data_IF_181485348459
#
_entry.id   IF_181485348459
#
_cell.length_a   1.000
_cell.length_b   1.000
_cell.length_c   1.000
_cell.angle_alpha   90.00
_cell.angle_beta   90.00
_cell.angle_gamma   90.00
#
_symmetry.space_group_name_H-M   'P 1'
#
loop_
_entity.id
_entity.type
_entity.pdbx_description
1 polymer ?
#
# COMPACT_ATOMS: atom_id res chain seq x y z
N UNK A 1 26.78 -5.77 14.31
CA UNK A 1 25.73 -6.67 14.37
C UNK A 1 24.88 -6.77 13.37
N UNK A 2 23.85 -7.74 13.34
CA UNK A 2 23.87 -8.09 11.83
C UNK A 2 22.83 -9.58 11.73
N UNK A 3 22.04 -9.88 11.00
CA UNK A 3 21.37 -11.29 10.96
C UNK A 3 22.29 -12.64 10.79
N UNK A 4 22.37 -12.50 12.45
CA UNK A 4 22.84 -13.80 12.91
C UNK A 4 21.62 -15.14 12.45
N UNK A 5 22.80 -16.21 12.62
CA UNK A 5 22.33 -17.42 12.44
C UNK A 5 20.98 -17.49 14.03
N UNK A 6 21.49 -17.24 14.73
CA UNK A 6 20.33 -17.26 16.03
C UNK A 6 18.94 -16.49 15.73
N UNK A 7 19.04 -15.79 15.05
CA UNK A 7 18.00 -15.15 14.13
C UNK A 7 17.85 -13.82 14.77
N UNK A 8 18.83 -13.12 15.13
CA UNK A 8 18.56 -11.87 15.92
C UNK A 8 18.70 -10.77 14.25
N UNK A 9 18.47 -9.71 14.65
CA UNK A 9 18.41 -8.59 13.22
C UNK A 9 18.98 -7.63 13.80
N UNK A 10 20.06 -6.79 13.39
CA UNK A 10 19.99 -5.47 13.80
C UNK A 10 19.42 -4.24 12.66
N UNK A 11 18.55 -3.88 13.23
CA UNK A 11 17.90 -3.15 12.04
C UNK A 11 17.97 -1.46 12.74
N UNK A 12 18.21 -0.39 11.46
CA UNK A 12 18.28 0.96 11.79
C UNK A 12 17.04 1.28 11.01
N UNK A 13 16.43 2.18 11.61
CA UNK A 13 15.09 3.08 10.92
C UNK A 13 15.56 4.71 11.06
N UNK A 14 15.85 5.30 9.83
CA UNK A 14 15.35 6.78 9.41
C UNK A 14 14.43 7.32 9.66
N UNK A 15 13.47 7.90 9.79
CA UNK A 15 12.11 8.25 9.23
C UNK A 15 12.54 10.27 8.96
N UNK A 16 12.45 10.78 7.94
CA UNK A 16 12.32 12.02 7.60
C UNK A 16 10.75 12.38 7.40
N UNK A 17 11.17 14.07 7.70
CA UNK A 17 9.28 14.58 7.15
C UNK A 17 9.47 15.24 5.94
N UNK A 18 8.59 15.39 5.54
CA UNK A 18 7.93 15.95 4.32
C UNK A 18 8.21 17.56 4.65
N UNK A 19 7.52 18.04 5.43
CA UNK A 19 6.85 19.51 5.65
C UNK A 19 7.38 19.70 7.17
N UNK A 20 7.64 20.93 7.48
CA UNK A 20 7.72 21.76 8.17
C UNK A 20 6.67 22.44 9.32
N UNK A 21 6.07 20.94 9.80
CA UNK A 21 5.10 21.17 10.93
C UNK A 21 4.06 20.52 11.08
N UNK A 22 3.81 19.26 10.01
CA UNK A 22 2.55 18.34 10.27
C UNK A 22 3.51 17.02 10.94
N UNK A 23 4.72 17.10 11.09
CA UNK A 23 5.27 15.19 10.73
C UNK A 23 5.20 14.67 12.14
N UNK A 24 5.96 13.89 12.38
CA UNK A 24 5.78 12.67 13.33
C UNK A 24 5.92 13.83 14.69
N UNK A 25 5.44 13.50 15.37
CA UNK A 25 4.71 14.67 16.81
C UNK A 25 5.93 14.07 17.58
N UNK A 26 6.42 15.49 18.80
CA UNK A 26 7.52 14.91 19.77
C UNK A 26 6.93 13.83 20.46
N UNK A 27 6.03 13.46 21.06
CA UNK A 27 5.53 12.15 21.63
C UNK A 27 5.57 10.92 20.73
N UNK A 28 5.45 11.29 19.50
CA UNK A 28 6.09 9.52 18.48
C UNK A 28 7.59 9.83 18.36
N UNK A 29 8.08 11.03 18.21
CA UNK A 29 9.59 10.25 18.48
C UNK A 29 10.31 10.09 19.34
N UNK A 30 9.82 10.30 20.39
CA UNK A 30 10.32 10.23 22.12
C UNK A 30 10.09 8.51 22.69
N UNK A 31 8.93 8.05 21.84
CA UNK A 31 7.89 6.86 21.93
C UNK A 31 8.86 5.79 21.06
N UNK A 32 9.45 6.29 20.01
CA UNK A 32 10.50 6.05 18.77
C UNK A 32 11.60 5.69 19.74
N UNK A 33 12.16 6.89 19.69
CA UNK A 33 13.27 6.91 20.92
C UNK A 33 13.64 5.48 21.86
N UNK A 34 12.25 5.61 22.81
CA UNK A 34 12.21 4.90 23.74
C UNK A 34 12.22 3.18 23.65
N UNK A 35 11.50 3.27 22.34
CA UNK A 35 11.53 1.21 22.03
C UNK A 35 12.98 0.79 21.50
N UNK A 36 13.90 2.15 21.23
CA UNK A 36 15.07 1.63 20.34
C UNK A 36 16.30 2.29 21.93
N UNK A 37 16.07 1.55 22.98
CA UNK A 37 16.49 2.40 24.07
C UNK A 37 17.64 1.37 24.53
N UNK A 38 19.51 1.87 24.47
CA UNK A 38 20.29 0.84 24.14
C UNK A 38 20.69 0.76 22.81
N UNK A 39 20.65 1.80 21.92
CA UNK A 39 20.76 2.03 20.20
C UNK A 39 21.37 3.68 19.72
N UNK A 40 22.32 3.60 19.11
CA UNK A 40 22.42 4.73 18.29
C UNK A 40 20.70 5.15 18.26
N UNK A 41 20.92 6.80 18.63
CA UNK A 41 20.25 7.95 18.25
C UNK A 41 20.11 9.51 17.88
N UNK A 42 20.24 9.64 16.90
CA UNK A 42 20.62 11.12 15.50
C UNK A 42 19.24 11.22 15.54
N UNK A 43 18.52 12.36 16.40
CA UNK A 43 17.64 12.81 15.87
C UNK A 43 17.00 14.37 16.06
N UNK A 44 16.72 15.26 15.37
CA UNK A 44 17.00 16.87 15.18
C UNK A 44 15.12 16.43 14.78
N UNK A 45 14.76 17.97 14.75
CA UNK A 45 13.43 18.11 14.58
C UNK A 45 12.62 17.81 12.93
N UNK A 46 13.39 17.35 12.39
CA UNK A 46 12.86 16.94 11.04
C UNK A 46 13.01 15.46 10.61
N UNK A 47 13.80 14.74 11.74
CA UNK A 47 14.45 13.56 11.22
C UNK A 47 14.33 12.36 12.75
N UNK A 48 13.88 11.05 12.54
CA UNK A 48 14.50 10.55 13.70
C UNK A 48 15.23 9.53 12.84
N UNK A 49 16.74 9.51 13.47
CA UNK A 49 17.77 7.85 13.10
C UNK A 49 17.92 6.94 14.06
N UNK A 50 17.47 5.75 14.56
CA UNK A 50 17.48 4.94 15.61
C UNK A 50 17.78 3.56 15.10
N UNK A 51 18.80 2.79 15.90
CA UNK A 51 19.29 1.78 15.41
C UNK A 51 19.32 1.01 16.62
N UNK A 52 18.85 0.27 16.80
CA UNK A 52 18.88 -1.50 17.70
C UNK A 52 18.64 -2.85 17.18
N UNK A 53 18.80 -3.84 18.32
CA UNK A 53 18.78 -5.39 17.48
C UNK A 53 17.84 -5.98 18.49
N UNK A 54 16.84 -7.22 17.43
CA UNK A 54 15.41 -7.70 17.73
C UNK A 54 15.87 -9.14 17.43
N UNK A 55 15.25 -10.38 17.86
CA UNK A 55 14.86 -11.47 17.64
C UNK A 55 13.99 -11.86 17.34
N UNK A 56 13.12 -11.44 17.36
CA UNK A 56 11.43 -12.04 16.96
C UNK A 56 10.36 -11.15 16.59
N UNK A 57 9.97 -10.26 17.95
CA UNK A 57 9.34 -9.07 17.39
C UNK A 57 10.23 -8.05 17.34
N UNK A 58 9.21 -7.13 16.63
CA UNK A 58 9.68 -5.87 16.15
C UNK A 58 8.98 -4.71 17.05
N UNK A 59 9.10 -3.48 16.97
CA UNK A 59 8.22 -2.93 17.67
C UNK A 59 7.33 -2.07 17.12
N UNK A 60 6.90 -1.57 17.48
CA UNK A 60 5.26 -0.60 17.02
C UNK A 60 5.46 0.67 16.93
N UNK A 61 6.70 0.66 15.77
CA UNK A 61 7.46 2.15 16.03
C UNK A 61 6.79 3.00 15.25
N UNK A 62 6.61 3.03 13.96
CA UNK A 62 6.17 3.74 12.25
C UNK A 62 4.81 3.11 12.19
N UNK A 63 3.93 3.16 13.52
CA UNK A 63 2.17 2.64 13.34
C UNK A 63 2.34 0.95 12.14
N UNK A 64 3.15 0.29 13.05
CA UNK A 64 3.68 -0.92 12.15
C UNK A 64 3.31 -1.92 13.20
N UNK A 65 3.66 -3.51 12.36
CA UNK A 65 3.91 -4.38 12.91
C UNK A 65 4.97 -5.66 12.29
N UNK A 66 5.54 -5.65 12.76
CA UNK A 66 7.15 -6.65 12.28
C UNK A 66 7.41 -7.59 13.06
N UNK A 67 7.76 -9.06 12.60
CA UNK A 67 8.47 -9.79 12.77
C UNK A 67 9.83 -10.70 12.34
N UNK A 68 10.96 -11.34 12.99
CA UNK A 68 11.50 -12.38 12.58
C UNK A 68 11.09 -13.76 13.24
N UNK A 69 11.15 -14.22 11.97
CA UNK A 69 11.14 -16.01 12.21
C UNK A 69 12.14 -16.81 11.64
N UNK A 70 12.00 -17.42 13.01
CA UNK A 70 13.40 -18.73 12.12
C UNK A 70 12.70 -19.39 12.21
N UNK A 71 12.70 -20.47 10.89
CA UNK A 71 12.27 -21.88 10.73
C UNK A 71 14.17 -22.45 10.80
N UNK A 72 13.59 -24.14 11.49
CA UNK A 72 14.88 -24.78 11.38
C UNK A 72 14.21 -25.98 11.34
N UNK A 73 15.65 -27.27 10.19
CA UNK A 73 15.47 -28.32 10.18
C UNK A 73 17.08 -28.71 10.41
N UNK A 74 16.91 -29.59 10.30
CA UNK A 74 18.34 -31.32 10.07
C UNK A 74 19.50 -30.55 8.77
N UNK A 75 19.14 -29.62 7.65
CA UNK A 75 19.67 -29.70 6.26
C UNK A 75 19.97 -28.32 6.47
N UNK A 76 19.42 -27.57 7.58
CA UNK A 76 19.61 -25.82 7.85
C UNK A 76 18.40 -25.16 8.26
N UNK A 77 18.43 -23.85 7.92
CA UNK A 77 17.84 -22.65 8.47
C UNK A 77 17.47 -21.48 7.52
N UNK A 78 16.35 -21.44 8.04
CA UNK A 78 15.76 -20.14 7.10
C UNK A 78 14.97 -19.01 8.37
N UNK A 79 15.91 -17.37 8.08
CA UNK A 79 15.39 -16.51 8.60
C UNK A 79 14.41 -15.76 7.77
N UNK A 80 13.26 -15.03 8.56
CA UNK A 80 12.08 -14.54 7.41
C UNK A 80 12.29 -13.58 8.75
N UNK A 81 12.98 -12.39 7.54
CA UNK A 81 12.29 -11.01 8.08
C UNK A 81 10.82 -10.26 7.41
N UNK A 82 10.17 -9.19 8.11
CA UNK A 82 8.53 -8.85 7.84
C UNK A 82 8.04 -7.61 8.36
N UNK A 83 8.09 -7.01 7.97
CA UNK A 83 7.47 -5.40 8.66
C UNK A 83 6.40 -4.79 7.99
N UNK A 84 5.60 -3.79 8.55
CA UNK A 84 4.70 -3.25 8.08
C UNK A 84 4.50 -2.18 8.55
N UNK A 85 4.81 -0.92 7.81
CA UNK A 85 4.93 0.70 8.57
C UNK A 85 3.47 1.59 7.68
N UNK A 86 2.98 2.18 9.01
CA UNK A 86 1.67 3.31 8.87
C UNK A 86 0.76 2.17 7.34
N UNK A 87 -0.32 3.15 7.21
CA UNK A 87 -1.76 2.44 6.42
C UNK A 87 -2.89 2.39 7.02
N UNK A 88 -4.06 1.75 6.44
CA UNK A 88 -5.31 1.49 7.50
C UNK A 88 -4.93 -0.25 6.77
N UNK A 89 -5.53 -1.28 7.77
CA UNK A 89 -5.73 -2.62 7.27
C UNK A 89 -7.49 -2.43 6.54
N UNK A 90 -7.91 -1.45 6.89
CA UNK A 90 -9.66 -1.57 6.68
C UNK A 90 -9.31 -0.79 5.32
N UNK A 91 -9.51 -1.91 4.18
CA UNK A 91 -10.02 -1.11 3.60
C UNK A 91 -11.50 -0.93 2.69
N UNK A 92 -12.43 -1.97 3.68
CA UNK A 92 -13.84 -1.76 3.47
C UNK A 92 -14.45 -0.04 4.34
N UNK A 93 -13.75 -0.26 5.44
CA UNK A 93 -13.60 1.13 6.04
C UNK A 93 -13.20 2.72 5.13
N UNK A 94 -12.29 2.50 4.61
CA UNK A 94 -11.38 3.34 3.76
C UNK A 94 -12.68 3.90 2.31
N UNK A 95 -13.03 2.71 1.47
CA UNK A 95 -13.70 2.53 0.67
C UNK A 95 -14.87 3.09 1.48
N UNK A 96 -16.10 3.06 2.52
CA UNK A 96 -17.23 3.60 2.99
C UNK A 96 -16.83 4.57 3.41
N UNK A 97 -15.61 5.51 3.98
CA UNK A 97 -15.41 6.56 4.22
C UNK A 97 -15.67 7.36 3.26
N UNK A 98 -14.70 6.70 2.03
CA UNK A 98 -14.81 8.13 0.56
C UNK A 98 -16.32 7.69 0.27
N UNK A 99 -16.96 6.77 -0.09
CA UNK A 99 -18.37 6.37 -0.72
C UNK A 99 -19.15 7.76 -0.25
N UNK A 100 -19.22 7.45 1.26
CA UNK A 100 -19.81 8.37 2.20
C UNK A 100 -19.68 9.65 2.04
N UNK A 101 -18.40 10.46 2.07
CA UNK A 101 -18.09 11.81 1.60
C UNK A 101 -18.89 12.35 0.30
N UNK A 102 -18.54 11.27 -0.37
CA UNK A 102 -19.46 11.39 -2.08
C UNK A 102 -20.28 12.00 -1.67
N UNK A 103 -21.71 10.43 -1.17
CA UNK A 103 -22.75 11.33 -0.60
C UNK A 103 -22.85 12.62 -0.05
N UNK A 104 -22.48 12.73 0.89
CA UNK A 104 -22.43 14.39 1.41
C UNK A 104 -21.96 15.14 1.25
N UNK A 105 -21.13 15.16 0.13
CA UNK A 105 -20.72 16.44 -0.88
C UNK A 105 -21.93 16.85 -2.12
N UNK A 106 -22.21 15.46 -2.40
CA UNK A 106 -23.02 15.65 -3.64
C UNK A 106 -24.81 15.79 -2.86
N UNK A 107 -25.16 15.60 -1.53
CA UNK A 107 -26.17 16.21 -0.57
C UNK A 107 -25.82 17.95 -0.68
N UNK A 108 -24.67 18.14 -0.18
CA UNK A 108 -24.63 19.52 -0.09
C UNK A 108 -24.66 20.52 -1.07
N UNK A 109 -24.18 19.79 -2.40
CA UNK A 109 -24.45 20.42 -3.20
C UNK A 109 -25.81 20.57 -3.96
N UNK A 110 -26.50 19.76 -3.93
CA UNK A 110 -27.83 19.35 -4.72
C UNK A 110 -28.80 20.78 -3.75
N UNK A 111 -28.54 20.63 -2.53
CA UNK A 111 -29.01 21.29 -1.11
C UNK A 111 -29.12 23.03 -1.64
N UNK A 112 -27.51 23.22 -1.93
CA UNK A 112 -27.17 24.37 -1.99
C UNK A 112 -27.76 24.68 -3.65
N UNK A 113 -27.52 24.09 -4.73
CA UNK A 113 -28.19 24.48 -5.82
C UNK A 113 -29.37 24.38 -6.27
N UNK A 114 -30.22 23.75 -5.61
CA UNK A 114 -31.70 23.93 -5.49
C UNK A 114 -32.09 25.35 -4.71
N UNK A 115 -31.50 25.54 -3.65
CA UNK A 115 -31.69 27.06 -3.12
C UNK A 115 -31.34 28.52 -4.03
N UNK A 116 -30.31 28.04 -4.85
CA UNK A 116 -30.32 29.18 -5.64
C UNK A 116 -31.04 28.96 -7.30
N UNK A 117 -31.54 28.70 -7.68
CA UNK A 117 -32.24 28.13 -8.98
C UNK A 117 -33.28 29.30 -8.86
N UNK A 118 -33.99 29.57 -10.14
CA UNK A 118 -34.70 30.76 -10.32
C UNK A 118 -36.15 30.36 -10.07
N UNK A 119 -36.49 28.75 -10.27
CA UNK A 119 -38.42 28.51 -10.03
C UNK A 119 -37.90 27.31 -8.86
N UNK A 120 -38.90 26.72 -9.14
CA UNK A 120 -39.09 25.88 -7.83
C UNK A 120 -38.59 24.08 -8.40
N UNK A 121 -39.33 24.25 -9.85
CA UNK A 121 -39.30 23.34 -10.72
C UNK A 121 -37.88 22.97 -11.73
N UNK A 122 -36.76 23.94 -11.71
CA UNK A 122 -35.88 24.14 -11.66
C UNK A 122 -35.15 23.44 -10.68
N UNK A 123 -35.21 23.91 -9.32
CA UNK A 123 -34.36 23.61 -8.36
C UNK A 123 -34.78 22.34 -8.01
N UNK A 124 -35.79 21.60 -8.13
CA UNK A 124 -35.71 19.75 -8.21
C UNK A 124 -34.95 19.53 -9.64
N UNK A 125 -35.41 19.73 -10.77
CA UNK A 125 -34.51 19.19 -11.44
C UNK A 125 -32.50 19.73 -11.33
N UNK A 126 -32.26 20.43 -10.30
CA UNK A 126 -31.15 20.24 -10.61
C UNK A 126 -30.69 19.71 -9.21
N UNK A 127 -31.44 19.11 -8.05
CA UNK A 127 -31.36 18.81 -6.72
C UNK A 127 -31.12 16.79 -7.75
N UNK A 128 -32.24 16.54 -8.61
CA UNK A 128 -32.48 15.41 -9.11
C UNK A 128 -30.83 15.14 -10.05
N UNK A 129 -30.21 16.10 -10.66
CA UNK A 129 -28.91 16.05 -11.22
C UNK A 129 -28.42 15.20 -10.61
N UNK A 130 -28.17 16.14 -9.38
CA UNK A 130 -26.59 16.51 -9.04
C UNK A 130 -27.08 14.98 -7.63
N UNK A 131 -28.12 14.31 -7.08
CA UNK A 131 -28.00 13.26 -6.26
C UNK A 131 -28.25 12.35 -7.07
N UNK A 132 -28.60 12.13 -8.28
CA UNK A 132 -28.26 10.83 -8.87
C UNK A 132 -27.36 10.87 -9.94
N UNK A 133 -27.40 11.51 -10.51
CA UNK A 133 -26.58 11.60 -11.89
C UNK A 133 -24.79 11.84 -11.47
N UNK A 134 -24.92 12.91 -10.88
CA UNK A 134 -23.54 13.56 -10.44
C UNK A 134 -22.87 12.68 -9.36
N UNK A 135 -23.67 12.29 -8.66
CA UNK A 135 -22.98 11.25 -7.34
C UNK A 135 -23.01 9.54 -8.01
N UNK A 136 -23.51 9.53 -8.69
CA UNK A 136 -23.25 7.91 -9.16
C UNK A 136 -21.88 8.25 -10.19
N UNK A 137 -21.40 9.40 -10.98
CA UNK A 137 -20.48 9.54 -11.72
C UNK A 137 -19.39 9.85 -10.90
N UNK A 138 -19.94 10.53 -9.75
CA UNK A 138 -18.30 10.63 -8.30
C UNK A 138 -17.93 9.32 -7.65
N UNK A 139 -19.00 8.69 -7.22
CA UNK A 139 -19.00 7.57 -6.72
C UNK A 139 -17.42 6.71 -7.43
N UNK A 140 -17.79 6.56 -8.68
CA UNK A 140 -17.09 5.60 -9.78
C UNK A 140 -15.87 6.47 -10.23
N UNK A 141 -16.02 7.49 -9.99
CA UNK A 141 -14.57 8.76 -10.12
C UNK A 141 -13.71 8.05 -8.97
N UNK A 142 -14.59 8.60 -7.24
CA UNK A 142 -13.76 7.53 -6.56
C UNK A 142 -12.89 6.38 -6.30
N UNK A 143 -13.43 5.49 -6.73
CA UNK A 143 -13.34 4.69 -7.03
C UNK A 143 -12.08 4.09 -8.05
N UNK A 144 -11.79 5.02 -9.30
CA UNK A 144 -10.85 5.09 -10.25
C UNK A 144 -9.40 5.46 -9.61
N UNK A 145 -10.08 6.49 -8.84
CA UNK A 145 -8.58 7.48 -7.93
C UNK A 145 -8.42 6.35 -6.67
N UNK A 146 -8.83 5.66 -6.38
CA UNK A 146 -8.57 4.84 -4.99
C UNK A 146 -7.78 3.61 -5.93
N UNK A 147 -8.43 3.01 -6.84
CA UNK A 147 -7.39 1.77 -7.56
C UNK A 147 -6.50 2.54 -8.29
N UNK A 148 -6.10 3.91 -8.43
CA UNK A 148 -4.82 4.15 -9.09
C UNK A 148 -3.65 4.51 -7.90
N UNK A 149 -4.73 4.55 -6.81
CA UNK A 149 -3.47 4.87 -5.04
C UNK A 149 -2.86 3.51 -4.92
N UNK A 150 -3.91 2.71 -4.91
CA UNK A 150 -3.31 0.87 -4.87
C UNK A 150 -2.29 0.79 -5.58
N UNK A 151 -2.53 0.74 -6.70
CA UNK A 151 -1.19 0.67 -8.47
C UNK A 151 -0.21 1.30 -7.39
N UNK A 152 -0.17 2.62 -7.34
CA UNK A 152 1.12 3.72 -7.25
C UNK A 152 1.70 2.69 -5.75
N UNK A 153 0.91 2.14 -4.59
CA UNK A 153 1.62 2.08 -3.75
C UNK A 153 2.31 0.86 -4.17
N UNK A 154 2.31 -0.32 -5.16
CA UNK A 154 3.01 -1.21 -5.65
C UNK A 154 4.22 -1.37 -6.25
N UNK A 155 4.46 -0.16 -6.65
CA UNK A 155 5.67 -0.18 -7.80
C UNK A 155 6.29 1.14 -8.16
N UNK A 156 6.99 1.95 -6.95
CA UNK A 156 7.36 2.97 -7.15
C UNK A 156 8.08 3.76 -8.30
N UNK A 157 8.80 2.93 -9.59
CA UNK A 157 9.05 3.40 -10.75
C UNK A 157 7.78 3.66 -11.63
N UNK A 158 6.64 3.30 -11.49
CA UNK A 158 5.50 3.33 -12.14
C UNK A 158 5.46 5.38 -11.93
N UNK A 159 6.32 5.89 -12.79
CA UNK A 159 5.99 7.13 -12.81
C UNK A 159 4.30 7.62 -13.94
N UNK A 160 3.60 6.57 -13.85
CA UNK A 160 2.46 7.00 -15.12
C UNK A 160 1.44 7.72 -13.85
N UNK A 161 1.46 8.70 -13.35
CA UNK A 161 0.80 10.19 -13.48
C UNK A 161 0.04 10.47 -14.94
N UNK A 162 0.66 10.31 -15.57
CA UNK A 162 0.07 10.10 -17.14
C UNK A 162 -1.31 9.44 -17.59
N UNK A 163 -0.55 7.82 -17.31
CA UNK A 163 -2.16 7.32 -17.63
C UNK A 163 -3.13 7.49 -16.74
N UNK A 164 -2.79 7.78 -15.26
CA UNK A 164 -4.33 7.86 -14.40
C UNK A 164 -5.08 8.73 -14.52
N UNK A 165 -4.34 10.35 -14.76
CA UNK A 165 -4.86 11.36 -15.78
C UNK A 165 -5.73 11.08 -17.19
N UNK A 166 -5.45 10.20 -18.14
CA UNK A 166 -6.00 9.89 -18.97
C UNK A 166 -6.72 9.12 -18.66
N UNK A 167 -7.40 8.01 -17.92
CA UNK A 167 -8.04 7.47 -16.97
C UNK A 167 -9.06 8.05 -16.72
N UNK A 168 -8.92 8.96 -15.92
CA UNK A 168 -9.80 10.26 -15.65
C UNK A 168 -10.81 11.06 -16.65
N UNK A 169 -9.41 11.40 -17.48
CA UNK A 169 -9.98 12.27 -18.82
C UNK A 169 -11.13 11.27 -19.45
N UNK A 170 -10.84 10.42 -20.51
CA UNK A 170 -11.49 9.13 -20.72
C UNK A 170 -13.03 8.84 -20.29
N UNK A 171 -12.85 8.72 -18.60
CA UNK A 171 -14.10 8.57 -17.60
C UNK A 171 -15.09 9.91 -17.96
N UNK A 172 -14.39 11.10 -17.54
CA UNK A 172 -15.28 12.29 -17.57
C UNK A 172 -16.12 12.56 -19.36
N UNK A 173 -15.04 12.01 -20.43
CA UNK A 173 -15.41 12.32 -21.98
C UNK A 173 -16.23 11.34 -22.10
N UNK A 174 -16.29 10.09 -21.51
CA UNK A 174 -17.38 8.28 -22.19
C UNK A 174 -18.62 9.09 -21.31
N UNK A 175 -18.72 10.09 -20.13
CA UNK A 175 -20.05 10.75 -19.30
C UNK A 175 -20.52 12.10 -20.06
N UNK A 176 -19.96 12.30 -20.71
CA UNK A 176 -20.49 13.90 -21.72
C UNK A 176 -20.23 15.34 -20.35
N UNK A 177 -18.95 15.11 -19.64
CA UNK A 177 -18.36 15.95 -18.84
C UNK A 177 -17.77 17.11 -19.84
N UNK A 178 -16.30 15.91 -20.15
CA UNK A 178 -15.30 16.75 -20.81
C UNK A 178 -15.49 16.85 -22.30
N UNK A 179 -16.43 17.99 -23.21
CA UNK A 179 -16.65 17.64 -24.85
C UNK A 179 -15.20 17.80 -25.24
N UNK A 180 -14.28 16.79 -26.44
CA UNK A 180 -13.21 17.33 -26.98
C UNK A 180 -12.71 19.05 -27.20
N UNK A 181 -13.67 19.81 -27.02
CA UNK A 181 -12.49 21.04 -26.89
C UNK A 181 -12.42 22.06 -25.77
N UNK A 182 -13.08 21.02 -24.42
CA UNK A 182 -12.53 21.39 -23.45
C UNK A 182 -11.70 20.59 -22.96
N UNK A 183 -10.84 19.80 -23.55
CA UNK A 183 -9.62 18.84 -23.37
C UNK A 183 -8.43 19.79 -24.08
N UNK A 184 -9.27 20.71 -25.15
CA UNK A 184 -7.81 21.05 -25.41
C UNK A 184 -7.59 22.71 -24.40
N UNK A 185 -8.56 23.16 -24.02
CA UNK A 185 -8.33 24.37 -23.02
C UNK A 185 -7.85 23.71 -21.58
N UNK A 186 -8.21 22.75 -20.90
CA UNK A 186 -7.71 22.16 -20.02
C UNK A 186 -6.12 21.80 -20.35
N UNK A 187 -5.92 21.35 -21.19
CA UNK A 187 -4.10 21.39 -21.84
C UNK A 187 -3.67 22.89 -21.94
N UNK A 188 -4.07 23.60 -22.29
CA UNK A 188 -3.65 25.53 -21.83
C UNK A 188 -3.76 26.15 -20.85
N UNK A 189 -4.85 25.82 -19.59
CA UNK A 189 -5.22 26.80 -18.52
C UNK A 189 -3.68 26.37 -17.66
N UNK A 190 -3.16 27.38 -17.50
CA UNK A 190 -2.07 27.31 -16.24
C UNK A 190 -2.74 27.63 -14.93
N UNK A 191 -2.54 26.55 -14.16
CA UNK A 191 -3.16 26.32 -12.91
C UNK A 191 -3.41 27.11 -11.41
N UNK A 192 -3.88 28.50 -12.20
CA UNK A 192 -4.43 29.23 -11.11
C UNK A 192 -5.69 28.94 -10.70
N UNK A 193 -5.88 28.67 -8.86
CA UNK A 193 -6.21 28.44 -8.41
C UNK A 193 -7.85 28.62 -8.23
N UNK A 194 -8.13 29.89 -8.61
CA UNK A 194 -8.91 30.99 -8.66
C UNK A 194 -10.51 30.90 -9.11
N UNK A 195 -10.18 29.54 -10.19
CA UNK A 195 -11.59 29.51 -10.98
C UNK A 195 -12.30 28.51 -10.40
N UNK A 196 -11.73 27.70 -9.72
CA UNK A 196 -12.72 26.22 -9.11
C UNK A 196 -14.24 26.25 -9.55
N UNK A 197 -15.04 27.19 -9.42
CA UNK A 197 -16.06 27.06 -9.38
C UNK A 197 -16.62 27.50 -10.75
N UNK A 198 -15.41 28.03 -11.82
CA UNK A 198 -15.89 28.19 -13.00
C UNK A 198 -15.62 26.75 -14.10
N UNK A 199 -15.27 26.06 -13.50
CA UNK A 199 -14.50 24.55 -14.21
C UNK A 199 -15.52 23.83 -13.72
N UNK A 200 -16.26 23.69 -12.30
CA UNK A 200 -17.47 22.87 -11.89
C UNK A 200 -18.95 23.35 -12.73
N UNK A 201 -19.15 24.66 -12.54
CA UNK A 201 -20.29 25.31 -13.99
C UNK A 201 -20.31 25.02 -15.39
N UNK A 202 -18.68 24.58 -16.01
CA UNK A 202 -18.44 24.39 -17.44
C UNK A 202 -18.63 22.66 -17.43
N UNK A 203 -18.21 22.19 -16.69
CA UNK A 203 -18.03 20.65 -16.90
C UNK A 203 -19.43 19.97 -16.28
N UNK A 204 -19.98 20.36 -15.10
CA UNK A 204 -21.47 20.10 -15.19
C UNK A 204 -22.70 20.59 -16.17
N UNK A 205 -22.19 21.48 -16.84
CA UNK A 205 -23.34 22.38 -17.50
C UNK A 205 -23.60 21.24 -18.95
N UNK A 206 -22.49 21.14 -19.57
CA UNK A 206 -22.88 20.07 -20.25
C UNK A 206 -23.67 18.88 -20.66
N UNK A 207 -23.39 18.42 -19.45
CA UNK A 207 -24.12 17.12 -18.51
C UNK A 207 -25.27 17.47 -18.56
N UNK A 208 -25.81 18.31 -17.70
CA UNK A 208 -26.96 19.16 -17.25
C UNK A 208 -27.95 19.44 -18.52
N UNK A 209 -26.98 20.04 -19.97
CA UNK A 209 -27.93 19.98 -20.54
C UNK A 209 -28.06 19.12 -22.04
N UNK A 210 -27.64 18.24 -21.62
CA UNK A 210 -28.31 16.87 -22.57
C UNK A 210 -28.68 15.93 -21.78
N UNK A 211 -28.97 16.44 -20.55
CA UNK A 211 -30.18 15.34 -19.67
C UNK A 211 -31.26 16.20 -19.30
N UNK A 212 -31.63 17.47 -19.44
CA UNK A 212 -32.61 18.72 -19.25
C UNK A 212 -33.39 19.07 -20.32
N UNK A 213 -31.94 19.49 -21.69
CA UNK A 213 -32.51 20.28 -22.43
C UNK A 213 -32.26 21.67 -22.41
N UNK A 214 -31.77 22.36 -21.00
CA UNK A 214 -31.30 23.38 -21.12
C UNK A 214 -29.80 23.85 -20.42
N UNK A 215 -29.66 25.07 -19.89
CA UNK A 215 -28.20 25.63 -19.59
C UNK A 215 -28.31 25.60 -18.28
N UNK A 216 -27.44 24.71 -17.97
CA UNK A 216 -27.22 25.06 -15.51
C UNK A 216 -26.80 26.73 -15.42
N UNK A 217 -26.05 27.27 -16.42
CA UNK A 217 -25.89 28.85 -16.11
C UNK A 217 -27.48 29.89 -16.29
N UNK A 218 -28.47 29.25 -17.24
CA UNK A 218 -29.37 29.80 -17.27
C UNK A 218 -30.15 29.53 -15.84
N UNK A 219 -30.24 28.28 -15.78
CA UNK A 219 -30.83 27.68 -15.08
C UNK A 219 -30.88 27.75 -12.92
N UNK A 220 -29.46 28.24 -12.72
CA UNK A 220 -28.49 29.31 -11.83
C UNK A 220 -27.42 29.81 -12.19
N UNK A 221 -28.39 31.26 -12.52
CA UNK A 221 -27.57 32.81 -13.02
C UNK A 221 -26.27 32.89 -12.26
N UNK A 222 -26.25 32.88 -10.87
CA UNK A 222 -25.17 32.67 -9.82
C UNK A 222 -24.31 32.14 -10.65
N UNK A 223 -24.08 31.13 -11.30
CA UNK A 223 -22.70 30.42 -11.51
C UNK A 223 -21.99 30.66 -12.37
N UNK A 224 -22.50 32.23 -13.50
CA UNK A 224 -21.92 33.38 -14.00
C UNK A 224 -20.67 33.78 -13.61
N UNK A 225 -20.77 34.35 -12.27
CA UNK A 225 -19.94 35.26 -11.69
C UNK A 225 -18.96 34.11 -10.73
N UNK A 226 -18.16 33.43 -11.19
CA UNK A 226 -17.68 32.89 -9.83
C UNK A 226 -17.45 32.98 -8.25
N UNK A 227 -17.07 34.66 -8.54
CA UNK A 227 -17.03 35.22 -6.96
C UNK A 227 -18.55 35.52 -5.83
N UNK A 228 -19.65 35.60 -6.95
CA UNK A 228 -20.95 35.49 -6.12
C UNK A 228 -21.42 34.24 -5.71
N UNK A 229 -20.78 33.03 -6.57
CA UNK A 229 -21.16 31.72 -6.82
C UNK A 229 -20.40 31.23 -5.26
N UNK A 230 -19.10 31.47 -4.80
CA UNK A 230 -18.09 30.85 -3.73
C UNK A 230 -18.89 32.05 -2.77
N UNK A 231 -18.87 33.51 -2.71
CA UNK A 231 -19.68 34.06 -1.44
C UNK A 231 -21.21 33.30 -1.04
N UNK A 232 -22.48 32.79 -1.86
CA UNK A 232 -23.11 31.98 -1.57
C UNK A 232 -23.08 30.84 -1.00
N UNK A 233 -22.00 29.84 -1.86
CA UNK A 233 -21.86 28.68 -1.35
C UNK A 233 -20.67 28.36 0.10
N UNK A 234 -20.40 29.38 0.56
CA UNK A 234 -19.35 29.84 2.11
C UNK A 234 -20.65 30.34 2.78
N UNK A 235 -21.47 31.03 2.34
CA UNK A 235 -22.87 31.49 3.53
C UNK A 235 -23.52 30.21 3.44
N UNK A 236 -24.03 29.29 2.30
CA UNK A 236 -24.70 28.12 2.93
C UNK A 236 -24.11 27.05 3.37
N UNK A 237 -22.38 26.69 3.26
CA UNK A 237 -21.58 25.82 4.10
C UNK A 237 -21.61 26.41 5.65
N UNK A 238 -21.30 28.14 5.58
CA UNK A 238 -21.63 28.30 7.49
C UNK A 238 -22.74 27.81 7.97
N UNK A 239 -24.08 27.08 7.16
CA UNK A 239 -25.18 26.82 7.75
C UNK A 239 -25.44 25.14 8.00
N UNK A 240 -24.38 24.22 6.87
CA UNK A 240 -24.72 23.18 7.46
C UNK A 240 -23.53 22.14 8.09
N UNK A 241 -23.77 21.79 9.03
CA UNK A 241 -23.14 21.16 10.01
C UNK A 241 -21.93 19.68 9.33
N UNK A 242 -22.48 19.42 8.60
CA UNK A 242 -21.45 18.41 8.21
C UNK A 242 -20.11 19.16 7.27
N UNK A 243 -20.65 20.62 6.82
CA UNK A 243 -19.04 21.55 6.36
C UNK A 243 -18.51 22.23 7.47
N UNK A 244 -19.24 22.55 8.21
CA UNK A 244 -19.10 23.33 9.69
C UNK A 244 -18.10 22.11 10.55
N UNK A 245 -17.90 21.00 10.63
CA UNK A 245 -17.40 20.42 11.40
C UNK A 245 -16.04 19.54 11.04
N UNK A 246 -15.80 20.62 9.07
CA UNK A 246 -14.61 20.44 8.69
C UNK A 246 -13.71 20.95 8.73
N UNK A 247 -13.95 22.25 9.20
CA UNK A 247 -13.95 23.77 8.84
C UNK A 247 -12.87 23.83 9.93
N UNK A 248 -11.34 24.94 9.66
CA UNK A 248 -10.94 25.72 11.38
C UNK A 248 -11.41 27.11 11.30
N UNK A 249 -12.65 27.22 10.37
CA UNK A 249 -12.80 28.73 10.14
C UNK A 249 -13.43 29.33 9.00
N UNK A 250 -13.22 29.24 7.95
CA UNK A 250 -12.90 28.82 7.19
C UNK A 250 -14.16 27.93 6.59
N UNK A 251 -15.32 28.29 5.79
CA UNK A 251 -15.95 27.30 5.53
C UNK A 251 -15.86 26.94 4.33
N UNK A 252 -15.33 27.58 3.24
CA UNK A 252 -14.60 27.03 1.75
C UNK A 252 -13.50 25.66 2.14
N UNK A 253 -13.05 25.51 3.69
CA UNK A 253 -11.57 24.65 3.86
C UNK A 253 -12.51 23.78 3.73
N UNK A 254 -13.39 23.61 5.26
CA UNK A 254 -14.47 22.29 4.82
C UNK A 254 -15.06 22.01 3.69
N UNK A 255 -15.54 22.53 2.58
CA UNK A 255 -15.45 21.75 1.43
C UNK A 255 -14.52 21.50 0.43
N UNK A 256 -13.15 21.76 0.68
CA UNK A 256 -11.87 21.33 0.14
C UNK A 256 -11.94 20.18 0.74
N UNK A 257 -11.75 20.50 2.26
CA UNK A 257 -11.78 18.90 2.59
C UNK A 257 -12.64 17.60 2.41
N UNK A 258 -13.81 18.60 2.38
CA UNK A 258 -15.07 16.86 1.72
C UNK A 258 -14.79 16.53 0.63
N UNK A 259 -14.26 18.00 -0.42
CA UNK A 259 -13.70 16.92 -1.51
C UNK A 259 -12.91 16.03 -1.73
N UNK A 260 -11.86 16.40 -0.78
CA UNK A 260 -10.33 15.66 -0.66
C UNK A 260 -10.81 14.28 0.03
N UNK A 261 -11.85 14.44 0.80
CA UNK A 261 -11.82 12.63 1.02
C UNK A 261 -13.21 11.95 0.33
N UNK A 262 -13.85 12.81 -0.41
CA UNK A 262 -14.47 11.91 -1.65
C UNK A 262 -14.04 11.59 -2.82
N UNK A 263 -12.67 12.11 -3.41
CA UNK A 263 -11.77 11.89 -4.37
C UNK A 263 -10.94 11.31 -4.56
N UNK A 264 -9.87 12.13 -3.09
CA UNK A 264 -8.63 11.40 -2.61
C UNK A 264 -8.05 12.72 -2.49
N UNK A 265 -6.43 12.76 -1.83
CA UNK A 265 -5.93 13.91 -1.97
C UNK A 265 -4.85 13.54 -2.92
N UNK A 266 -4.27 14.80 -3.82
CA UNK A 266 -3.44 14.69 -4.81
C UNK A 266 -1.90 14.59 -3.38
N UNK A 267 -0.73 13.84 -4.06
CA UNK A 267 -0.23 12.93 -4.04
C UNK A 267 1.48 13.59 -2.56
N UNK A 268 0.51 14.77 -2.37
CA UNK A 268 1.84 15.64 -2.18
C UNK A 268 2.15 15.53 -0.54
N UNK A 269 1.78 15.36 0.66
CA UNK A 269 2.39 15.54 2.18
C UNK A 269 2.37 13.63 2.24
N UNK A 270 3.84 13.00 1.86
CA UNK A 270 3.92 11.75 2.83
C UNK A 270 5.61 12.02 3.50
N UNK A 271 5.67 11.30 4.65
CA UNK A 271 7.11 10.97 5.37
C UNK A 271 7.64 10.12 4.98
N UNK A 272 8.99 10.10 4.79
CA UNK A 272 10.15 9.42 4.01
C UNK A 272 10.42 8.50 5.16
N UNK A 273 10.47 7.33 4.88
CA UNK A 273 11.16 6.15 5.86
C UNK A 273 11.87 4.99 4.73
N UNK A 274 12.94 5.39 5.47
CA UNK A 274 14.18 4.42 4.98
C UNK A 274 14.17 3.30 6.46
N UNK A 275 14.57 1.90 6.14
CA UNK A 275 14.55 0.73 6.85
C UNK A 275 16.12 0.19 6.35
N UNK A 276 17.24 0.10 7.36
CA UNK A 276 17.92 -0.91 7.18
C UNK A 276 18.50 -2.23 8.05
N UNK A 277 18.58 -3.14 7.64
CA UNK A 277 18.88 -4.32 8.20
C UNK A 277 20.13 -4.81 7.74
N UNK A 278 20.95 -5.25 8.47
CA UNK A 278 22.35 -5.71 8.39
C UNK A 278 22.32 -7.09 8.40
N UNK A 279 23.21 -7.62 7.50
CA UNK A 279 23.18 -9.35 7.33
C UNK A 279 24.70 -9.67 6.80
N UNK A 280 25.29 -10.87 7.46
CA UNK A 280 26.16 -11.45 7.14
C UNK A 280 26.17 -11.93 5.41
N UNK A 281 25.10 -11.90 4.85
CA UNK A 281 24.93 -12.54 3.24
C UNK A 281 23.90 -12.22 2.57
N UNK A 282 23.81 -12.17 1.38
CA UNK A 282 22.62 -11.23 0.87
C UNK A 282 21.59 -12.12 1.13
N UNK A 283 20.15 -11.65 1.27
CA UNK A 283 19.02 -12.40 1.33
C UNK A 283 18.73 -13.22 -0.25
N UNK A 284 18.17 -14.58 -0.23
CA UNK A 284 17.90 -15.44 -1.06
C UNK A 284 16.52 -14.55 -1.98
N UNK A 285 15.63 -14.01 -0.88
CA UNK A 285 14.72 -13.03 -1.64
C UNK A 285 14.65 -11.90 -0.75
N UNK A 286 13.67 -10.59 -1.33
CA UNK A 286 13.88 -9.21 -0.59
C UNK A 286 13.24 -8.53 -1.65
N UNK A 287 12.22 -7.42 -1.02
CA UNK A 287 11.94 -6.85 -1.81
C UNK A 287 12.29 -5.17 -1.84
N UNK A 288 13.73 -4.94 -0.94
CA UNK A 288 14.46 -4.02 -0.72
C UNK A 288 16.15 -4.48 -1.40
N UNK A 289 17.09 -3.30 -1.82
CA UNK A 289 18.17 -3.50 -2.31
C UNK A 289 19.01 -3.93 -1.04
N UNK A 290 19.74 -4.78 -1.91
CA UNK A 290 20.75 -5.69 -1.04
C UNK A 290 22.53 -4.82 -1.55
N UNK A 291 23.22 -4.42 -0.69
CA UNK A 291 24.89 -3.68 -0.68
C UNK A 291 25.41 -4.87 -0.34
N UNK A 292 26.35 -5.35 -1.32
CA UNK A 292 27.30 -6.02 -1.44
C UNK A 292 28.55 -5.39 0.17
N UNK A 293 28.95 -4.10 -0.40
CA UNK A 293 29.86 -3.42 0.41
C UNK A 293 29.64 -3.71 1.84
N UNK A 294 28.83 -3.04 2.06
CA UNK A 294 28.18 -3.04 3.51
C UNK A 294 27.34 -3.93 4.29
N UNK A 295 26.81 -5.09 3.43
CA UNK A 295 26.21 -6.40 3.97
C UNK A 295 24.95 -5.65 4.38
N UNK A 296 23.98 -4.94 3.83
CA UNK A 296 22.82 -4.35 4.16
C UNK A 296 22.07 -4.53 3.17
N UNK A 297 20.36 -4.86 3.33
CA UNK A 297 19.07 -4.38 2.88
C UNK A 297 18.66 -3.12 3.21
N UNK A 298 18.32 -2.50 1.88
CA UNK A 298 17.62 -1.28 2.25
C UNK A 298 16.56 -1.10 1.90
N UNK A 299 15.66 -0.30 2.53
CA UNK A 299 13.75 -0.19 1.53
C UNK A 299 13.93 1.51 2.07
N UNK A 300 13.15 2.14 0.93
CA UNK A 300 12.51 3.60 0.96
C UNK A 300 11.36 3.61 0.49
N UNK A 301 10.63 4.01 1.26
CA UNK A 301 8.86 4.29 1.21
C UNK A 301 8.66 5.47 1.60
N UNK A 302 7.41 6.05 0.72
CA UNK A 302 6.67 7.41 1.26
C UNK A 302 5.70 6.72 2.01
N UNK A 303 5.55 7.00 3.65
CA UNK A 303 4.44 7.01 4.34
C UNK A 303 3.43 8.00 4.99
N UNK A 304 2.10 7.27 5.02
CA UNK A 304 1.31 8.65 5.56
C UNK A 304 1.70 9.48 6.81
N UNK A 305 1.38 10.66 6.63
CA UNK A 305 2.05 11.65 7.83
C UNK A 305 0.16 11.21 8.56
N UNK A 306 0.54 11.05 9.84
CA UNK A 306 -0.56 10.79 10.66
C UNK A 306 -1.56 11.82 11.01
N UNK A 307 -2.96 11.39 10.54
CA UNK A 307 -3.80 12.36 10.45
C UNK A 307 -4.50 12.76 9.27
N UNK A 308 -3.51 12.34 8.10
CA UNK A 308 -4.23 13.36 6.80
C UNK A 308 -4.36 11.96 6.05
N UNK A 309 -4.93 12.37 5.12
CA UNK A 309 -5.95 11.43 3.95
C UNK A 309 -4.52 9.74 3.66
N UNK A 310 -5.62 9.05 3.41
CA UNK A 310 -4.52 7.80 3.01
C UNK A 310 -3.83 8.20 1.83
N UNK A 311 -2.62 8.54 1.61
CA UNK A 311 -1.49 8.37 0.65
C UNK A 311 -1.32 7.02 -0.49
N UNK A 312 -1.53 6.40 0.81
CA UNK A 312 -0.73 4.64 0.06
C UNK A 312 -1.74 3.34 0.73
N UNK A 313 -2.67 3.29 0.04
CA UNK A 313 -3.37 2.52 0.45
C UNK A 313 -3.08 0.61 0.86
N UNK A 314 -1.97 0.37 0.47
CA UNK A 314 -0.89 -0.67 0.92
C UNK A 314 -0.25 0.00 2.19
N UNK A 315 -0.14 -0.50 3.08
CA UNK A 315 0.94 -0.61 3.87
C UNK A 315 2.68 -0.81 3.17
N UNK A 316 3.20 0.14 3.95
CA UNK A 316 5.17 0.19 3.16
C UNK A 316 5.39 -1.21 4.03
N UNK A 317 5.98 -1.92 2.90
CA UNK A 317 5.91 -3.64 3.15
C UNK A 317 7.83 -3.79 3.29
N UNK A 318 8.17 -4.20 4.20
CA UNK A 318 9.56 -4.63 3.92
C UNK A 318 9.67 -6.01 4.42
N UNK A 319 10.15 -6.96 3.28
CA UNK A 319 10.61 -8.61 3.95
C UNK A 319 12.25 -8.77 3.42
N UNK A 320 12.57 -9.74 3.26
CA UNK A 320 13.71 -10.76 2.99
C UNK A 320 13.88 -11.80 4.03
N UNK A 321 14.25 -12.78 3.02
CA UNK A 321 14.82 -13.97 3.86
C UNK A 321 15.93 -14.26 3.46
N UNK A 322 16.86 -15.17 4.31
CA UNK A 322 17.97 -15.49 4.78
C UNK A 322 18.12 -17.29 4.67
N UNK A 323 18.99 -17.79 3.87
CA UNK A 323 19.17 -19.44 4.61
C UNK A 323 20.64 -19.60 5.18
N UNK A 324 20.26 -20.65 5.61
CA UNK A 324 22.08 -21.34 6.51
C UNK A 324 21.86 -22.14 6.34
N UNK A 325 22.58 -22.99 5.68
CA UNK A 325 22.80 -24.70 5.11
C UNK A 325 23.57 -25.33 6.53
N UNK A 326 23.03 -26.00 6.93
CA UNK A 326 23.79 -26.89 7.82
C UNK A 326 25.07 -27.79 7.40
N UNK A 327 26.37 -27.45 7.10
CA UNK A 327 26.95 -27.54 6.35
C UNK A 327 27.75 -29.42 6.84
N UNK A 328 27.65 -29.07 8.00
CA UNK A 328 28.27 -30.31 8.27
C UNK A 328 26.97 -31.76 7.91
N UNK A 329 25.85 -31.42 8.38
CA UNK A 329 24.78 -32.21 7.96
C UNK A 329 24.72 -32.66 6.74
N UNK A 330 24.23 -31.88 5.80
CA UNK A 330 24.31 -31.78 4.75
C UNK A 330 25.69 -32.81 3.66
N UNK A 331 27.25 -32.19 4.34
CA UNK A 331 27.89 -32.99 3.72
C UNK A 331 28.21 -34.36 4.26
N UNK A 332 27.87 -34.69 5.31
CA UNK A 332 27.67 -36.14 6.14
C UNK A 332 26.44 -37.13 4.76
N UNK A 333 24.98 -36.70 4.47
CA UNK A 333 24.47 -36.74 4.11
C UNK A 333 25.10 -37.17 2.38
N UNK A 334 25.28 -35.93 1.61
CA UNK A 334 24.97 -35.73 0.13
C UNK A 334 26.46 -35.64 -0.04
N UNK A 335 27.54 -35.71 0.92
CA UNK A 335 28.92 -35.64 0.11
C UNK A 335 29.37 -33.78 0.40
N UNK A 336 28.26 -32.75 0.26
CA UNK A 336 28.66 -31.63 -0.30
C UNK A 336 27.32 -31.07 0.65
N UNK A 337 27.64 -29.51 0.31
CA UNK A 337 26.79 -28.58 0.32
C UNK A 337 25.44 -28.05 -0.75
N UNK A 338 24.14 -29.33 -0.87
CA UNK A 338 23.20 -29.26 -1.77
C UNK A 338 22.10 -28.06 -1.79
N UNK A 339 21.66 -28.11 -0.54
CA UNK A 339 20.54 -26.84 -0.02
C UNK A 339 21.37 -25.86 0.28
N UNK A 340 21.16 -24.49 -0.59
CA UNK A 340 21.39 -23.44 0.02
C UNK A 340 20.18 -22.48 -0.49
N UNK A 341 20.55 -20.95 -0.44
CA UNK A 341 19.66 -19.64 -0.83
C UNK A 341 18.02 -20.41 -0.95
N UNK A 342 17.70 -20.21 -2.08
CA UNK A 342 16.37 -20.58 -2.33
C UNK A 342 15.66 -22.10 -2.06
N UNK A 343 16.48 -22.78 -2.64
CA UNK A 343 16.31 -24.17 -2.79
C UNK A 343 15.91 -24.49 -0.89
N UNK A 344 16.69 -24.23 0.20
CA UNK A 344 16.93 -24.37 1.28
C UNK A 344 15.70 -23.60 2.01
N UNK A 345 15.77 -22.65 1.42
CA UNK A 345 14.38 -21.78 1.73
C UNK A 345 12.71 -22.72 1.54
N UNK A 346 12.67 -22.82 0.59
CA UNK A 346 11.38 -23.85 -0.17
C UNK A 346 11.36 -25.31 0.60
N UNK A 347 13.09 -26.08 0.73
CA UNK A 347 12.78 -27.07 1.93
C UNK A 347 12.59 -27.18 3.18
N UNK A 348 13.15 -26.04 3.60
CA UNK A 348 12.88 -25.54 5.28
C UNK A 348 11.13 -25.26 5.39
N UNK A 349 10.51 -24.56 4.62
CA UNK A 349 8.87 -24.64 4.72
C UNK A 349 8.45 -25.80 4.28
N UNK A 350 8.68 -26.01 3.21
CA UNK A 350 7.84 -27.49 2.81
C UNK A 350 7.94 -28.46 3.93
N UNK A 351 9.15 -28.71 4.70
CA UNK A 351 9.57 -29.49 6.01
C UNK A 351 8.63 -29.27 7.57
N UNK A 352 8.21 -28.03 7.44
CA UNK A 352 7.36 -27.38 8.44
C UNK A 352 6.16 -27.73 7.99
N UNK A 353 5.78 -27.74 6.84
CA UNK A 353 3.89 -28.38 6.07
C UNK A 353 4.04 -29.67 6.75
N UNK A 354 4.68 -30.74 6.68
CA UNK A 354 4.47 -31.63 7.12
C UNK A 354 3.68 -32.23 8.42
N UNK A 355 2.73 -33.01 8.25
CA UNK A 355 2.30 -33.77 9.71
C UNK A 355 3.45 -34.56 10.46
N UNK A 356 3.16 -35.37 11.39
CA UNK A 356 4.25 -35.87 12.74
C UNK A 356 4.64 -37.11 11.59
N UNK A 357 3.66 -37.57 11.21
CA UNK A 357 3.73 -39.22 10.67
C UNK A 357 4.86 -38.89 9.16
N UNK A 358 4.87 -37.92 8.21
CA UNK A 358 5.02 -37.78 7.23
C UNK A 358 6.71 -36.47 7.55
N UNK A 359 6.57 -36.29 8.66
CA UNK A 359 7.93 -35.50 9.30
C UNK A 359 8.79 -37.08 9.63
N UNK A 360 8.47 -37.84 9.95
CA UNK A 360 9.24 -39.14 10.84
C UNK A 360 9.33 -40.19 9.39
N UNK A 361 8.72 -40.42 8.54
CA UNK A 361 8.77 -40.74 7.35
C UNK A 361 10.07 -39.96 6.33
N UNK A 362 9.94 -38.89 6.47
CA UNK A 362 11.11 -38.28 5.51
C UNK A 362 12.45 -38.09 6.50
N UNK A 363 12.34 -37.99 7.77
CA UNK A 363 13.43 -38.25 8.71
C UNK A 363 14.27 -39.51 8.72
N UNK A 364 13.19 -40.96 8.78
CA UNK A 364 14.06 -42.11 8.54
C UNK A 364 14.26 -42.21 6.97
N UNK A 365 13.98 -41.68 6.18
CA UNK A 365 14.51 -41.66 4.19
C UNK A 365 15.63 -40.81 4.36
N UNK A 366 15.86 -39.68 5.17
CA UNK A 366 17.10 -38.71 4.55
C UNK A 366 18.70 -40.20 5.73
N UNK A 367 18.21 -40.29 6.96
CA UNK A 367 19.17 -41.52 7.57
C UNK A 367 20.08 -42.26 6.70
N UNK A 368 18.70 -42.62 6.07
CA UNK A 368 19.07 -43.88 4.65
C UNK A 368 20.60 -43.36 3.98
N UNK A 369 20.60 -42.27 3.19
CA UNK A 369 20.71 -41.50 2.14
C UNK A 369 22.57 -41.96 3.04
N UNK A 370 23.29 -42.04 1.30
CA UNK A 370 25.00 -41.64 1.78
C UNK A 370 25.02 -40.93 0.49
N UNK A 371 26.51 -40.38 0.69
CA UNK A 371 27.20 -39.40 -0.34
C UNK A 371 27.59 -39.93 -1.24
N UNK A 372 27.14 -41.45 -1.39
CA UNK A 372 27.60 -42.03 -2.75
C UNK A 372 26.39 -42.55 -3.43
N UNK A 373 25.16 -42.12 -2.80
CA UNK A 373 24.41 -42.38 -3.48
C UNK A 373 23.67 -41.51 -5.07
N UNK A 374 22.72 -41.77 -5.84
CA UNK A 374 22.12 -41.06 -6.73
C UNK A 374 21.28 -40.62 -5.83
N UNK A 375 21.28 -39.40 -5.45
CA UNK A 375 20.40 -38.74 -4.50
C UNK A 375 18.84 -38.36 -5.35
N UNK A 376 19.31 -37.76 -6.76
CA UNK A 376 17.85 -37.81 -7.49
C UNK A 376 16.82 -38.90 -7.37
N UNK A 377 18.02 -39.82 -8.17
CA UNK A 377 16.65 -40.74 -8.34
C UNK A 377 16.32 -41.27 -6.88
N UNK A 378 17.06 -41.11 -5.97
CA UNK A 378 16.71 -41.70 -4.27
C UNK A 378 14.94 -40.66 -3.73
N UNK A 379 15.62 -39.39 -4.08
CA UNK A 379 14.28 -38.57 -3.75
C UNK A 379 13.35 -38.92 -4.70
N UNK A 380 13.42 -39.23 -6.14
CA UNK A 380 12.60 -39.46 -6.62
C UNK A 380 11.45 -40.28 -6.93
N UNK A 381 12.40 -41.43 -6.18
CA UNK A 381 11.77 -42.51 -4.88
C UNK A 381 10.97 -42.43 -4.45
N UNK A 382 11.05 -41.43 -3.54
CA UNK A 382 10.70 -41.39 -2.05
C UNK A 382 8.71 -41.37 -2.18
N UNK A 383 8.14 -42.04 -1.33
CA UNK A 383 6.95 -42.02 -0.92
C UNK A 383 6.53 -41.97 0.76
N UNK A 384 5.73 -41.41 1.09
CA UNK A 384 4.93 -41.24 2.46
C UNK A 384 4.29 -42.93 2.56
N UNK A 385 4.72 -42.96 3.85
CA UNK A 385 4.15 -44.41 4.70
C UNK A 385 3.00 -44.18 5.47
N UNK A 386 3.46 -43.40 6.52
CA UNK A 386 2.75 -42.52 7.48
C UNK A 386 1.68 -41.71 7.23
N UNK A 387 0.83 -41.54 6.51
CA UNK A 387 0.18 -40.13 6.38
C UNK A 387 -1.41 -40.58 6.71
N UNK A 388 -1.87 -39.50 7.00
CA UNK A 388 -3.53 -39.46 7.05
C UNK A 388 -4.19 -38.62 6.31
N UNK A 389 -2.77 -37.94 5.20
CA UNK A 389 -3.66 -37.05 4.52
C UNK A 389 -4.16 -37.65 3.11
N UNK A 390 -4.84 -36.73 2.35
CA UNK A 390 -5.53 -37.59 0.88
C UNK A 390 -4.31 -38.15 0.41
N UNK A 391 -4.46 -38.74 -0.82
CA UNK A 391 -3.68 -39.28 -1.70
C UNK A 391 -3.13 -38.02 -2.77
N UNK A 392 -3.28 -37.06 -3.40
CA UNK A 392 -3.52 -35.30 -3.75
C UNK A 392 -2.36 -34.55 -3.17
N UNK A 393 -2.93 -34.38 -1.20
CA UNK A 393 -2.09 -33.90 -0.76
C UNK A 393 -0.57 -34.31 -0.80
N UNK A 394 -0.56 -36.21 -0.44
CA UNK A 394 1.02 -36.43 -0.42
C UNK A 394 1.71 -36.59 -1.93
N UNK A 395 1.20 -36.51 -3.50
CA UNK A 395 1.33 -36.36 -4.45
C UNK A 395 2.10 -35.02 -4.28
N UNK A 396 0.92 -34.66 -4.41
CA UNK A 396 1.77 -32.51 -3.91
C UNK A 396 2.79 -32.55 -3.78
N UNK A 397 3.13 -33.18 -1.97
CA UNK A 397 4.43 -33.19 -1.23
C UNK A 397 5.46 -33.29 -2.02
N UNK A 398 5.38 -34.57 -2.52
CA UNK A 398 6.27 -35.84 -3.35
C UNK A 398 7.05 -35.25 -4.59
N UNK A 399 6.16 -34.40 -5.07
CA UNK A 399 6.61 -33.59 -6.10
C UNK A 399 7.10 -32.35 -6.00
N UNK A 400 6.56 -31.53 -5.11
CA UNK A 400 7.63 -30.14 -4.41
C UNK A 400 8.58 -30.71 -4.01
N UNK A 401 9.07 -31.65 -3.37
CA UNK A 401 10.31 -31.95 -2.79
C UNK A 401 11.18 -32.47 -4.06
N UNK A 402 10.76 -33.05 -5.06
CA UNK A 402 11.57 -33.46 -6.16
C UNK A 402 12.00 -32.00 -6.54
N UNK A 403 10.81 -31.11 -7.02
CA UNK A 403 11.10 -29.92 -7.71
C UNK A 403 12.46 -29.51 -7.00
N UNK A 404 12.49 -29.18 -5.75
CA UNK A 404 13.38 -28.45 -5.13
C UNK A 404 14.83 -29.05 -5.08
N UNK A 405 14.71 -30.23 -4.81
CA UNK A 405 16.50 -30.96 -5.11
C UNK A 405 16.28 -30.73 -7.00
N UNK A 406 15.70 -30.88 -7.49
CA UNK A 406 16.13 -30.95 -8.69
C UNK A 406 16.88 -29.38 -9.01
N UNK A 407 15.82 -28.18 -8.74
CA UNK A 407 16.39 -26.74 -9.02
C UNK A 407 18.02 -26.71 -8.16
N UNK A 408 18.00 -27.14 -7.37
CA UNK A 408 19.37 -27.30 -6.28
C UNK A 408 20.77 -28.00 -7.19
N UNK A 409 19.96 -28.83 -8.29
CA UNK A 409 20.79 -29.65 -8.37
C UNK A 409 21.65 -28.92 -10.17
N UNK A 410 20.20 -28.20 -9.95
CA UNK A 410 21.17 -27.25 -11.67
C UNK A 410 21.64 -26.05 -11.20
N UNK A 411 22.16 -25.22 -10.27
CA UNK A 411 22.59 -24.62 -9.87
C UNK A 411 24.21 -24.68 -10.30
N UNK A 412 24.72 -25.99 -10.20
CA UNK A 412 26.13 -26.43 -9.81
C UNK A 412 26.77 -26.63 -10.95
N UNK A 413 26.10 -26.76 -12.24
CA UNK A 413 26.52 -26.83 -13.91
C UNK A 413 26.54 -25.26 -14.67
#
# INVERSE_FOLDING_TARGET
>A
MEISEDGTANRNVVVTLASEGKGISKEERELIAGLYAGGKNDSDDKSIDVTASFKEKLPGDVGGNGCIERLETTLGSVVHYRERFRSTHDFEGLIQKRLHAVDELCAFLADWAQSEANDEQVGRDVHEFVSETVRKDMRNLAMYVLFAQVRMSGDPEYSESQDFLVRIIQFLSERDYVPAPMMAWLSRSNSDSSDGISYFAKLFGGKYQQVYGRSLIEDIPLLEVAQDAESSLRRFAAKTPAVAKLSSGDSLEGIGALMMLAIGEPLNDCDELMVIVRAKSKPFETNGDWDDESGEVSWEHKIEVPGNSVVNVFPALCYASWSFPNQDAQTQLFGRVLLEGKPLGEYVQWRKSLTVGESTDWKLFLLSLKPADDITRRIGEFRFQTTDSSQETRDGLEQSIRSIFDEAMTVDE
#
